data_IF_103728248790
#
_entry.id   IF_103728248790
#
_cell.length_a   1.000
_cell.length_b   1.000
_cell.length_c   1.000
_cell.angle_alpha   90.00
_cell.angle_beta   90.00
_cell.angle_gamma   90.00
#
_symmetry.space_group_name_H-M   'P 1'
#
loop_
_entity.id
_entity.type
_entity.pdbx_description
1 polymer ?
#
# COMPACT_ATOMS: atom_id res chain seq x y z
N UNK A 1 -29.21 22.20 -55.24
CA UNK A 1 -28.89 21.94 -56.42
C UNK A 1 -28.16 23.21 -57.57
N UNK A 2 -27.19 23.66 -57.86
CA UNK A 2 -26.71 24.65 -58.88
C UNK A 2 -26.30 25.84 -57.74
N UNK A 3 -25.28 26.36 -58.18
CA UNK A 3 -23.98 27.06 -58.67
C UNK A 3 -22.91 27.56 -57.91
N UNK A 4 -21.74 27.79 -58.07
CA UNK A 4 -20.58 27.46 -59.35
C UNK A 4 -19.57 27.15 -58.91
N UNK A 5 -18.46 26.85 -59.60
CA UNK A 5 -16.70 26.98 -59.51
C UNK A 5 -16.30 28.20 -60.05
N UNK A 6 -15.58 28.96 -59.91
CA UNK A 6 -14.69 30.25 -60.68
C UNK A 6 -13.22 30.34 -60.42
N UNK A 7 -12.29 30.41 -60.66
CA UNK A 7 -11.06 30.29 -60.49
C UNK A 7 -10.70 31.96 -60.36
N UNK A 8 -9.09 31.49 -59.24
CA UNK A 8 -7.78 32.57 -59.51
C UNK A 8 -7.81 33.81 -60.07
N UNK A 9 -7.37 35.01 -59.17
CA UNK A 9 -6.89 36.26 -59.62
C UNK A 9 -5.72 36.19 -58.78
N UNK A 10 -4.73 36.44 -59.16
CA UNK A 10 -3.59 36.67 -58.08
C UNK A 10 -2.97 38.08 -58.45
N UNK A 11 -1.99 38.48 -57.71
CA UNK A 11 -1.52 39.77 -57.23
C UNK A 11 -0.39 39.69 -55.92
N UNK A 12 0.93 39.41 -55.44
CA UNK A 12 2.04 39.97 -54.93
C UNK A 12 1.49 41.44 -54.07
N UNK A 13 2.10 41.17 -52.93
CA UNK A 13 2.10 42.37 -52.12
C UNK A 13 3.17 41.69 -50.43
N UNK A 14 4.54 42.20 -50.64
CA UNK A 14 5.66 42.39 -49.39
C UNK A 14 5.11 43.22 -48.42
N UNK A 15 5.59 42.76 -47.09
CA UNK A 15 5.77 43.92 -46.22
C UNK A 15 6.61 43.08 -45.11
N UNK A 16 7.46 43.61 -44.49
CA UNK A 16 8.35 43.15 -42.89
C UNK A 16 7.63 42.61 -42.09
N UNK A 17 9.10 41.57 -41.26
CA UNK A 17 8.63 41.05 -40.08
C UNK A 17 8.90 42.09 -39.07
N UNK A 18 8.44 42.63 -37.69
CA UNK A 18 8.93 42.34 -36.56
C UNK A 18 8.31 41.72 -34.92
N UNK A 19 8.96 41.59 -33.93
CA UNK A 19 9.12 41.39 -32.81
C UNK A 19 7.51 41.14 -32.26
N UNK A 20 7.57 40.08 -31.22
CA UNK A 20 6.46 39.80 -30.20
C UNK A 20 6.82 40.68 -29.04
N UNK A 21 5.99 40.76 -27.66
CA UNK A 21 6.08 39.37 -26.99
C UNK A 21 4.23 39.03 -26.34
N UNK A 22 4.45 37.41 -26.08
CA UNK A 22 3.49 37.08 -25.37
C UNK A 22 3.63 36.19 -24.86
N UNK A 23 3.61 36.41 -23.31
CA UNK A 23 4.14 35.58 -22.19
C UNK A 23 3.22 34.57 -22.01
N UNK A 24 3.42 33.28 -23.08
CA UNK A 24 3.33 32.02 -22.94
C UNK A 24 3.31 31.71 -21.37
N UNK A 25 2.97 31.84 -20.18
CA UNK A 25 3.69 30.97 -19.28
C UNK A 25 3.63 29.43 -19.66
N UNK A 26 4.61 28.87 -19.63
CA UNK A 26 4.58 26.70 -19.74
C UNK A 26 4.06 26.14 -18.17
N UNK A 27 2.82 26.08 -18.28
CA UNK A 27 2.15 25.80 -17.38
C UNK A 27 2.60 23.99 -17.39
N UNK A 28 3.95 23.96 -16.69
CA UNK A 28 4.51 22.72 -16.58
C UNK A 28 4.00 22.32 -14.74
N UNK A 29 2.55 21.33 -15.31
CA UNK A 29 1.87 20.32 -14.80
C UNK A 29 2.78 19.07 -15.10
N UNK A 30 3.84 19.10 -14.20
CA UNK A 30 4.16 17.87 -13.94
C UNK A 30 3.17 16.90 -13.06
N UNK A 31 2.79 16.47 -14.34
CA UNK A 31 1.64 15.02 -14.26
C UNK A 31 2.88 14.23 -13.18
N UNK A 32 2.88 14.12 -12.12
CA UNK A 32 3.38 12.78 -11.59
C UNK A 32 2.55 11.81 -11.54
N UNK A 33 2.42 11.10 -12.47
CA UNK A 33 2.04 10.01 -12.90
C UNK A 33 2.25 8.60 -11.51
N UNK A 34 1.95 9.25 -10.50
CA UNK A 34 1.79 7.99 -9.11
C UNK A 34 1.18 6.97 -9.71
N UNK A 35 1.85 5.67 -9.34
CA UNK A 35 1.93 4.46 -9.97
C UNK A 35 0.45 3.79 -8.66
N UNK A 36 -0.29 3.31 -8.78
CA UNK A 36 -1.27 3.17 -7.66
C UNK A 36 -0.40 1.94 -7.09
N UNK A 37 -0.52 1.84 -5.91
CA UNK A 37 -0.19 0.81 -5.21
C UNK A 37 -1.09 -0.83 -5.23
N UNK A 38 -0.49 -1.51 -5.98
CA UNK A 38 -1.45 -3.07 -6.17
C UNK A 38 -2.35 -3.31 -5.10
N UNK A 39 -1.18 -4.00 -3.69
CA UNK A 39 -1.77 -4.24 -2.55
C UNK A 39 -2.98 -3.53 -2.17
N UNK A 40 -2.96 -2.22 -2.13
CA UNK A 40 -4.06 -1.00 -2.15
C UNK A 40 -5.41 -0.93 -2.72
N UNK A 41 -4.95 -1.25 -3.96
CA UNK A 41 -5.89 -2.06 -5.32
C UNK A 41 -6.91 -2.64 -5.00
N UNK A 42 -5.86 -3.62 -4.73
CA UNK A 42 -6.90 -5.67 -4.89
C UNK A 42 -7.57 -5.19 -3.15
N UNK A 43 -7.05 -4.34 -2.34
CA UNK A 43 -8.46 -4.42 -1.18
C UNK A 43 -9.54 -3.79 -0.81
N UNK A 44 -9.35 -2.30 -2.28
CA UNK A 44 -10.31 -1.96 -2.58
C UNK A 44 -11.25 -2.85 -3.46
N UNK A 45 -10.54 -2.95 -5.04
CA UNK A 45 -11.42 -3.71 -5.20
C UNK A 45 -11.93 -5.80 -4.86
N UNK A 46 -11.96 -5.74 -3.72
CA UNK A 46 -12.49 -6.81 -2.77
C UNK A 46 -13.57 -6.28 -2.01
N UNK A 47 -13.71 -5.16 -2.08
CA UNK A 47 -14.79 -4.26 -0.67
C UNK A 47 -14.08 -4.10 0.15
N UNK A 48 -13.11 -3.90 0.83
CA UNK A 48 -12.34 -3.83 1.66
C UNK A 48 -12.00 -2.43 1.72
N UNK A 49 -12.02 -1.23 2.73
CA UNK A 49 -11.66 -0.06 2.88
C UNK A 49 -9.93 0.17 3.28
N UNK A 50 -9.42 0.54 2.50
CA UNK A 50 -7.88 0.82 2.85
C UNK A 50 -7.76 2.48 4.06
N UNK A 51 -7.09 1.45 5.26
CA UNK A 51 -6.60 2.34 6.80
C UNK A 51 -5.03 1.99 6.49
N UNK A 52 -4.07 3.60 6.56
CA UNK A 52 -2.90 3.13 7.03
C UNK A 52 -2.53 3.56 8.28
N UNK A 53 -1.62 2.61 9.32
CA UNK A 53 -0.83 2.51 10.16
C UNK A 53 0.26 3.04 10.05
N UNK A 54 0.93 3.50 11.31
CA UNK A 54 2.30 3.55 11.58
C UNK A 54 3.00 2.87 12.81
N UNK A 55 4.22 1.58 12.22
CA UNK A 55 5.09 1.20 13.59
C UNK A 55 6.35 1.71 13.17
N UNK A 56 7.30 0.69 14.42
CA UNK A 56 8.97 1.59 14.30
C UNK A 56 9.57 1.19 12.74
N UNK A 57 8.81 0.51 12.10
CA UNK A 57 9.45 -0.24 10.53
C UNK A 57 8.62 1.09 9.02
N UNK A 58 7.51 1.53 9.86
CA UNK A 58 7.20 2.45 8.99
C UNK A 58 5.63 2.51 8.54
N UNK A 59 5.26 3.46 7.54
CA UNK A 59 4.18 2.93 7.42
C UNK A 59 3.48 1.46 6.89
N UNK A 60 2.19 1.34 7.04
CA UNK A 60 1.86 -0.41 6.47
C UNK A 60 0.65 -0.18 6.16
N UNK A 61 -0.54 -0.32 5.22
CA UNK A 61 -1.97 -0.97 5.19
C UNK A 61 -2.73 -1.97 5.65
N UNK A 62 -3.51 -1.71 6.26
CA UNK A 62 -4.79 -2.10 6.37
C UNK A 62 -5.67 -2.17 5.79
N UNK A 63 -6.51 -3.54 5.41
CA UNK A 63 -7.61 -3.56 4.58
C UNK A 63 -8.70 -3.78 5.54
N UNK A 64 -9.59 -3.03 6.13
CA UNK A 64 -10.95 -2.96 6.88
C UNK A 64 -12.24 -3.49 6.26
N UNK A 65 -12.67 -4.39 6.43
CA UNK A 65 -14.08 -5.31 5.99
C UNK A 65 -15.23 -5.19 7.11
N UNK A 66 -16.02 -5.67 6.87
CA UNK A 66 -17.56 -5.69 7.75
C UNK A 66 -17.02 -6.29 8.93
N UNK A 67 -18.15 -6.21 10.01
CA UNK A 67 -17.67 -7.07 11.55
C UNK A 67 -16.29 -6.37 12.32
N UNK A 68 -15.79 -5.29 11.48
CA UNK A 68 -14.54 -4.85 11.76
C UNK A 68 -13.29 -6.29 11.63
N UNK A 69 -13.33 -6.51 10.64
CA UNK A 69 -12.67 -8.05 10.11
C UNK A 69 -11.09 -7.07 9.69
N UNK A 70 -10.21 -7.34 9.36
CA UNK A 70 -9.00 -6.82 9.14
C UNK A 70 -7.99 -7.90 8.08
N UNK A 71 -7.14 -7.34 7.23
CA UNK A 71 -5.91 -7.75 6.52
C UNK A 71 -4.93 -7.23 6.48
N UNK A 72 -3.59 -7.18 6.39
CA UNK A 72 -2.30 -6.49 6.18
C UNK A 72 -2.55 -6.35 4.69
N UNK A 73 -2.05 -5.10 3.82
CA UNK A 73 -2.52 -5.44 2.45
C UNK A 73 -2.03 -5.91 1.97
N UNK A 74 -0.53 -6.11 2.01
CA UNK A 74 0.11 -7.35 1.22
C UNK A 74 -0.16 -8.71 1.50
N UNK A 75 -0.10 -8.77 2.41
CA UNK A 75 -0.73 -10.32 3.02
C UNK A 75 -2.34 -10.80 2.97
N UNK A 76 -2.89 -10.06 2.22
CA UNK A 76 -4.06 -9.86 2.08
C UNK A 76 -4.09 -10.01 0.27
N UNK A 77 -3.01 -9.35 -0.27
CA UNK A 77 -2.32 -9.65 -2.06
C UNK A 77 -1.85 -10.91 -2.12
N UNK A 78 -1.35 -11.48 -1.48
CA UNK A 78 -0.94 -12.88 -1.65
C UNK A 78 -1.35 -13.71 -1.08
N UNK A 79 -2.80 -13.73 -0.56
CA UNK A 79 -3.83 -14.75 0.01
C UNK A 79 -3.10 -15.43 0.99
N UNK A 80 -2.76 -14.70 2.06
CA UNK A 80 -2.18 -14.99 3.61
C UNK A 80 -3.37 -14.67 4.47
N UNK A 81 -4.18 -13.85 4.05
CA UNK A 81 -5.07 -13.41 5.02
C UNK A 81 -6.51 -13.73 4.21
N UNK A 82 -7.31 -14.08 4.72
CA UNK A 82 -8.91 -14.97 4.28
C UNK A 82 -9.23 -13.83 3.66
N UNK A 83 -10.45 -14.23 2.01
CA UNK A 83 -11.20 -13.09 1.64
C UNK A 83 -11.84 -12.71 2.49
N UNK A 84 -12.58 -11.24 2.93
CA UNK A 84 -13.30 -10.35 3.45
C UNK A 84 -12.95 -10.50 4.74
N UNK A 85 -11.35 -10.52 5.30
CA UNK A 85 -10.70 -9.99 6.45
C UNK A 85 -11.30 -11.54 7.77
N UNK A 86 -9.90 -11.52 8.48
CA UNK A 86 -10.02 -12.23 9.41
C UNK A 86 -10.53 -11.31 10.52
N UNK A 87 -11.23 -12.35 11.69
CA UNK A 87 -11.66 -11.29 13.22
C UNK A 87 -10.51 -10.64 13.36
N UNK A 88 -10.58 -10.03 14.16
CA UNK A 88 -9.39 -9.43 14.89
C UNK A 88 -10.07 -9.19 16.61
N UNK A 89 -10.95 -10.06 17.33
CA UNK A 89 -11.87 -10.08 18.50
C UNK A 89 -11.24 -10.97 19.02
N UNK A 90 -10.41 -10.83 20.09
CA UNK A 90 -9.62 -12.02 21.01
C UNK A 90 -8.00 -11.59 21.17
N UNK A 91 -7.88 -10.86 20.29
CA UNK A 91 -6.39 -9.34 20.84
C UNK A 91 -6.92 -8.46 21.28
N UNK A 92 -5.78 -8.52 22.63
CA UNK A 92 -5.94 -7.26 23.29
C UNK A 92 -4.65 -6.43 22.67
N UNK A 93 -3.89 -6.86 21.91
CA UNK A 93 -2.82 -5.13 22.01
C UNK A 93 -2.58 -5.30 19.96
N UNK A 94 -2.07 -4.36 19.57
CA UNK A 94 -1.90 -3.91 18.15
C UNK A 94 -0.92 -4.97 17.26
N UNK A 95 -0.12 -5.23 18.72
CA UNK A 95 0.78 -5.99 18.21
C UNK A 95 0.16 -7.55 17.57
N UNK A 96 -0.45 -7.93 18.78
CA UNK A 96 -1.46 -9.41 18.02
C UNK A 96 -1.88 -9.27 17.29
N UNK A 97 -2.35 -7.91 16.85
CA UNK A 97 -3.51 -7.71 15.30
C UNK A 97 -2.71 -7.79 14.29
N UNK A 98 -1.06 -7.54 14.39
CA UNK A 98 -0.77 -7.02 13.44
C UNK A 98 0.26 -8.41 13.00
N UNK A 99 0.38 -9.39 14.15
CA UNK A 99 0.91 -10.66 13.75
C UNK A 99 0.03 -11.67 13.08
N UNK A 100 -1.77 -11.30 13.63
CA UNK A 100 -2.45 -12.54 12.78
C UNK A 100 -2.95 -11.69 11.43
N UNK A 101 -3.22 -10.52 11.33
CA UNK A 101 -3.70 -9.76 10.37
C UNK A 101 -2.20 -9.74 8.90
N UNK A 102 -1.30 -10.56 9.55
CA UNK A 102 0.18 -10.85 8.52
C UNK A 102 0.09 -12.30 8.35
N UNK A 103 -0.67 -12.82 8.52
CA UNK A 103 -0.84 -14.59 8.07
C UNK A 103 -0.19 -15.10 9.65
N UNK A 104 0.25 -14.67 10.50
CA UNK A 104 0.82 -15.27 11.13
C UNK A 104 -0.22 -16.18 12.66
N UNK A 105 0.15 -16.58 13.36
CA UNK A 105 -0.28 -17.45 14.75
C UNK A 105 0.27 -17.13 15.81
N UNK A 106 -0.88 -16.59 16.84
CA UNK A 106 -0.53 -15.74 17.74
C UNK A 106 -0.48 -16.71 18.83
N UNK A 107 0.33 -16.78 19.50
CA UNK A 107 0.59 -18.06 21.05
C UNK A 107 0.31 -16.98 22.03
N UNK A 108 0.17 -17.65 23.29
CA UNK A 108 1.10 -17.11 24.47
C UNK A 108 -0.56 -15.68 24.68
N UNK A 109 -1.42 -15.54 24.05
CA UNK A 109 -2.70 -14.72 24.51
C UNK A 109 -2.99 -14.17 26.24
N UNK A 110 -3.09 -13.10 26.36
CA UNK A 110 -3.22 -12.81 27.79
C UNK A 110 -2.13 -13.07 28.34
N UNK A 111 -0.78 -13.53 27.93
CA UNK A 111 0.36 -13.30 28.76
C UNK A 111 1.69 -11.63 28.63
N UNK A 112 2.28 -11.80 29.72
CA UNK A 112 2.77 -10.70 29.49
C UNK A 112 3.86 -10.45 27.90
N UNK A 113 4.00 -11.25 27.83
CA UNK A 113 4.84 -11.29 26.43
C UNK A 113 4.38 -12.30 25.33
N UNK A 114 2.79 -12.03 24.77
CA UNK A 114 2.44 -12.75 23.40
C UNK A 114 3.61 -13.06 22.64
N UNK A 115 3.71 -14.08 22.17
CA UNK A 115 4.48 -14.66 20.62
C UNK A 115 3.34 -14.92 19.41
N UNK A 116 4.68 -14.26 18.42
CA UNK A 116 3.98 -14.09 17.16
C UNK A 116 4.66 -15.51 16.37
N UNK A 117 4.21 -16.19 15.50
CA UNK A 117 4.44 -17.56 14.32
C UNK A 117 4.39 -17.19 13.23
N UNK A 118 5.30 -16.61 12.65
CA UNK A 118 5.21 -15.92 10.99
C UNK A 118 4.58 -16.84 9.90
N UNK A 119 3.95 -16.99 9.34
CA UNK A 119 4.45 -17.54 8.03
C UNK A 119 5.22 -18.47 7.54
N UNK A 120 6.08 -17.84 7.58
CA UNK A 120 7.08 -18.44 6.75
C UNK A 120 8.44 -19.41 8.53
N UNK A 121 7.59 -19.90 9.22
CA UNK A 121 7.89 -20.89 10.35
C UNK A 121 8.68 -19.95 11.72
N UNK A 122 9.62 -18.09 11.30
CA UNK A 122 9.99 -17.78 12.19
C UNK A 122 9.33 -17.52 13.62
N UNK A 123 9.78 -17.66 14.36
CA UNK A 123 8.84 -16.86 16.09
C UNK A 123 9.49 -16.20 16.48
N UNK A 124 8.87 -14.89 17.12
CA UNK A 124 9.12 -13.77 17.70
C UNK A 124 8.26 -13.23 18.91
N UNK A 125 8.64 -11.89 19.51
CA UNK A 125 7.07 -11.91 20.03
C UNK A 125 6.48 -10.78 19.13
N UNK A 126 5.42 -10.70 19.48
CA UNK A 126 4.13 -10.03 18.83
C UNK A 126 4.97 -8.76 18.60
N UNK A 127 5.23 -7.90 19.86
CA UNK A 127 5.64 -6.58 19.26
C UNK A 127 7.12 -6.39 18.88
N UNK A 128 8.14 -7.25 18.56
CA UNK A 128 9.19 -6.99 17.39
C UNK A 128 8.58 -8.06 16.16
N UNK A 129 7.33 -8.37 16.19
CA UNK A 129 6.93 -8.55 14.50
C UNK A 129 6.53 -7.61 13.97
N UNK A 130 5.38 -6.91 15.06
CA UNK A 130 5.41 -5.54 14.60
C UNK A 130 5.96 -4.47 14.20
N UNK A 131 7.56 -4.22 15.35
CA UNK A 131 8.28 -3.21 15.05
C UNK A 131 9.55 -3.42 13.95
N UNK A 132 9.17 -4.72 13.54
CA UNK A 132 9.92 -5.24 12.63
C UNK A 132 11.70 -6.04 12.82
N UNK A 133 11.61 -6.31 14.51
CA UNK A 133 12.95 -6.75 14.95
C UNK A 133 12.83 -8.59 15.14
N UNK A 134 11.86 -8.97 14.73
CA UNK A 134 12.10 -9.94 14.31
C UNK A 134 12.85 -10.73 13.60
N UNK A 135 14.42 -12.01 13.68
CA UNK A 135 15.08 -12.66 13.03
C UNK A 135 14.56 -12.82 11.86
N UNK A 136 15.87 -12.73 10.80
CA UNK A 136 15.91 -13.47 9.91
C UNK A 136 15.50 -15.34 9.56
N UNK A 137 14.72 -15.69 8.70
CA UNK A 137 13.79 -16.66 8.67
C UNK A 137 15.39 -17.92 8.03
N UNK A 138 16.51 -17.17 7.49
CA UNK A 138 17.52 -17.89 6.95
C UNK A 138 18.81 -17.76 7.82
N UNK A 139 18.64 -17.06 8.95
CA UNK A 139 19.67 -17.64 9.92
C UNK A 139 19.68 -18.68 10.54
N UNK A 140 20.54 -19.37 10.74
CA UNK A 140 20.84 -20.54 11.52
C UNK A 140 20.46 -21.04 13.05
N UNK A 141 19.91 -20.16 13.57
CA UNK A 141 19.71 -19.47 15.03
C UNK A 141 18.53 -18.64 15.35
N UNK A 142 17.23 -18.76 14.23
CA UNK A 142 16.26 -17.67 14.26
C UNK A 142 15.72 -17.21 15.73
N UNK A 143 15.69 -18.35 17.11
CA UNK A 143 15.44 -17.95 17.88
C UNK A 143 15.83 -17.05 18.62
N UNK A 144 17.02 -16.52 19.05
CA UNK A 144 18.24 -16.34 19.91
C UNK A 144 17.72 -14.61 19.34
N UNK A 145 17.09 -14.61 20.81
CA UNK A 145 16.81 -12.99 20.91
C UNK A 145 15.31 -13.27 21.07
N UNK A 146 14.61 -14.07 21.16
CA UNK A 146 13.00 -14.46 21.21
C UNK A 146 12.69 -15.29 22.51
N UNK A 147 13.59 -15.29 23.20
CA UNK A 147 12.97 -15.86 24.53
C UNK A 147 12.05 -14.63 25.56
N UNK A 148 11.13 -15.14 26.23
CA UNK A 148 9.90 -14.86 26.92
C UNK A 148 10.55 -13.89 28.18
N UNK A 149 10.74 -12.64 28.92
CA UNK A 149 11.03 -11.55 29.63
C UNK A 149 11.34 -12.58 30.92
N UNK A 150 11.62 -13.62 31.55
CA UNK A 150 11.59 -14.19 32.53
C UNK A 150 11.19 -13.00 34.05
#
# INVERSE_FOLDING_TARGET
MKKTLTLLVASIGLITFLSGCTTTTPATTDETTSIANPASENCIAKGGNLEMRDNKNGQYGVCMFEDNRQCEEWSFFRGECPEGGMKVTGYETDAEVYCAITGGEVEGLGTETPMCKRIDGTTCTAQANLDGECPDPTDPNPDAGNTEAE
#
